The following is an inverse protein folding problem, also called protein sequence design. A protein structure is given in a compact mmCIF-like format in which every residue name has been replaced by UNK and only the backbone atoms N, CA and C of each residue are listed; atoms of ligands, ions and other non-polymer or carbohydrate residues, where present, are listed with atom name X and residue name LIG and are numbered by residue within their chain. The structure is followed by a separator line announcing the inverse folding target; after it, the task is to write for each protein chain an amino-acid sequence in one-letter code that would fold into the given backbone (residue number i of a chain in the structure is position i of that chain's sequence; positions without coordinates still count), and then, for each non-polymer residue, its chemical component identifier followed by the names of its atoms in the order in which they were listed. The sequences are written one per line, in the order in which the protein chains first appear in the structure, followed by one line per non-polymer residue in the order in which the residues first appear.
data_IF_666582399182
#
_entry.id   IF_666582399182
#
_cell.length_a   1.000
_cell.length_b   1.000
_cell.length_c   1.000
_cell.angle_alpha   90.00
_cell.angle_beta   90.00
_cell.angle_gamma   90.00
#
_symmetry.space_group_name_H-M   'P 1'
#
loop_
_entity.id
_entity.type
_entity.pdbx_description
1 polymer ?
#
# COMPACT_ATOMS: atom_id res chain seq x y z
N UNK A 1 64.36 5.34 -30.96
CA UNK A 1 63.22 6.22 -30.53
C UNK A 1 61.89 6.21 -31.07
N UNK A 2 61.54 5.69 -32.50
CA UNK A 2 60.00 4.99 -32.58
C UNK A 2 59.49 3.50 -32.15
N UNK A 3 60.42 3.18 -32.03
CA UNK A 3 59.96 1.36 -31.29
C UNK A 3 59.65 1.19 -29.89
N UNK A 4 60.17 2.65 -29.28
CA UNK A 4 60.11 3.12 -27.49
C UNK A 4 58.69 3.51 -27.56
N UNK A 5 58.26 4.36 -28.36
CA UNK A 5 57.33 5.40 -28.40
C UNK A 5 55.90 4.08 -28.78
N UNK A 6 56.22 3.15 -29.76
CA UNK A 6 55.19 2.09 -29.84
C UNK A 6 54.82 1.23 -28.73
N UNK A 7 55.99 0.71 -28.03
CA UNK A 7 55.29 0.11 -26.86
C UNK A 7 54.75 0.91 -26.06
N UNK A 8 55.29 2.12 -25.68
CA UNK A 8 54.37 2.84 -24.33
C UNK A 8 52.92 3.64 -25.24
N UNK A 9 52.83 3.66 -26.53
CA UNK A 9 51.19 3.67 -26.77
C UNK A 9 50.77 2.71 -26.62
N UNK A 10 50.88 1.53 -27.03
CA UNK A 10 50.14 0.30 -26.87
C UNK A 10 50.08 0.06 -25.31
N UNK A 11 50.91 -0.02 -24.10
CA UNK A 11 50.82 0.26 -22.45
C UNK A 11 49.49 1.20 -22.10
N UNK A 12 49.90 2.15 -22.36
CA UNK A 12 48.64 3.18 -22.16
C UNK A 12 47.68 2.94 -22.70
N UNK A 13 47.17 2.42 -23.74
CA UNK A 13 45.58 1.77 -24.72
C UNK A 13 44.92 0.81 -23.81
N UNK A 14 46.41 -0.21 -23.47
CA UNK A 14 45.59 -1.56 -22.88
C UNK A 14 45.68 -1.10 -21.35
N UNK A 15 45.75 -0.18 -20.79
CA UNK A 15 45.20 0.13 -19.02
C UNK A 15 44.17 1.14 -19.28
N UNK A 16 43.64 2.03 -20.30
CA UNK A 16 42.72 2.73 -20.53
C UNK A 16 41.65 1.45 -20.93
N UNK A 17 42.12 0.24 -21.82
CA UNK A 17 40.56 -0.46 -21.28
C UNK A 17 40.33 -1.51 -20.17
N UNK A 18 40.99 -1.48 -19.40
CA UNK A 18 40.76 -2.14 -17.85
C UNK A 18 39.93 -1.34 -17.14
N UNK A 19 40.03 0.00 -17.56
CA UNK A 19 39.49 0.80 -16.87
C UNK A 19 38.18 1.11 -17.45
N UNK A 20 37.62 0.92 -18.59
CA UNK A 20 36.12 0.76 -18.71
C UNK A 20 35.41 -0.21 -18.08
N UNK A 21 35.89 -0.78 -17.53
CA UNK A 21 35.03 -2.20 -16.79
C UNK A 21 34.59 -2.37 -15.38
N UNK A 22 34.94 -1.23 -14.81
CA UNK A 22 34.46 -1.12 -13.50
C UNK A 22 32.81 -0.40 -13.61
N UNK A 23 32.50 0.14 -14.18
CA UNK A 23 31.71 0.76 -13.85
C UNK A 23 30.16 -0.06 -14.71
N UNK A 24 29.95 -1.40 -14.20
CA UNK A 24 28.71 -1.55 -14.34
C UNK A 24 28.61 -2.83 -13.22
N UNK A 25 28.42 -2.09 -12.35
CA UNK A 25 27.68 -2.47 -10.65
C UNK A 25 26.19 -2.00 -11.60
N UNK A 26 25.90 -3.14 -11.72
CA UNK A 26 24.08 -2.87 -11.45
C UNK A 26 24.20 -2.96 -10.23
N UNK A 27 23.19 -1.91 -9.44
CA UNK A 27 23.15 -2.00 -7.90
C UNK A 27 21.95 -3.11 -8.06
N UNK A 28 22.16 -4.14 -7.71
CA UNK A 28 21.15 -5.23 -7.97
C UNK A 28 20.86 -5.43 -6.50
N UNK A 29 20.44 -3.75 -6.03
CA UNK A 29 19.60 -3.52 -4.46
C UNK A 29 17.48 -3.46 -5.09
N UNK A 30 17.43 -4.46 -4.54
CA UNK A 30 15.99 -4.27 -4.70
C UNK A 30 14.91 -3.19 -4.02
N UNK A 31 14.24 -2.89 -5.20
CA UNK A 31 13.57 -1.45 -4.97
C UNK A 31 12.22 -1.39 -4.79
N UNK A 32 11.47 -1.56 -3.51
CA UNK A 32 9.98 -1.25 -3.15
C UNK A 32 9.59 0.10 -2.75
N UNK A 33 8.75 0.07 -3.73
CA UNK A 33 7.60 1.64 -3.73
C UNK A 33 6.89 1.49 -2.91
N UNK A 34 6.46 2.28 -1.70
CA UNK A 34 5.47 2.33 -0.59
C UNK A 34 4.76 3.88 -0.49
N UNK A 35 3.56 3.70 -0.24
CA UNK A 35 2.54 4.77 -0.21
C UNK A 35 3.80 5.90 1.28
N UNK A 36 4.21 7.15 0.97
CA UNK A 36 4.34 7.96 1.75
C UNK A 36 3.18 8.57 2.80
N UNK A 37 2.35 8.22 2.84
CA UNK A 37 1.46 9.14 4.08
C UNK A 37 1.68 7.80 4.97
N UNK A 38 1.26 8.58 6.62
CA UNK A 38 1.92 7.82 8.07
C UNK A 38 0.95 6.40 8.02
N UNK A 39 -0.02 6.23 7.54
CA UNK A 39 -1.13 5.15 7.75
C UNK A 39 -0.46 4.20 7.07
N UNK A 40 -0.63 4.63 5.68
CA UNK A 40 -0.33 3.32 4.54
C UNK A 40 1.21 3.02 4.61
N UNK A 41 2.19 3.98 4.86
CA UNK A 41 3.76 4.05 4.86
C UNK A 41 3.74 2.44 6.00
N UNK A 42 3.60 2.91 6.79
CA UNK A 42 3.63 1.88 8.44
C UNK A 42 3.02 -0.06 7.98
N UNK A 43 1.46 0.32 7.20
CA UNK A 43 1.06 -0.59 6.93
C UNK A 43 2.26 -1.52 5.67
N UNK A 44 2.51 -0.57 4.76
CA UNK A 44 3.27 -0.95 4.11
C UNK A 44 4.46 -2.04 4.96
N UNK A 45 5.17 -1.13 6.22
CA UNK A 45 6.20 -1.41 6.21
C UNK A 45 5.85 -2.74 7.31
N UNK A 46 5.14 -2.97 8.04
CA UNK A 46 4.56 -4.11 8.50
C UNK A 46 4.18 -5.27 7.28
N UNK A 47 3.37 -5.07 6.41
CA UNK A 47 3.16 -5.99 5.45
C UNK A 47 4.77 -7.10 5.40
N UNK A 48 5.76 -6.27 4.82
CA UNK A 48 7.11 -6.53 4.30
C UNK A 48 8.07 -6.85 6.15
N UNK A 49 7.26 -6.75 6.66
CA UNK A 49 8.07 -7.65 8.26
C UNK A 49 6.81 -9.14 8.57
N UNK A 50 6.04 -8.94 8.23
CA UNK A 50 5.02 -10.32 8.55
C UNK A 50 5.82 -11.11 7.29
N UNK A 51 5.98 -10.41 6.18
CA UNK A 51 6.81 -11.61 5.10
C UNK A 51 8.20 -12.04 5.29
N UNK A 52 8.93 -11.28 6.49
CA UNK A 52 10.09 -11.47 6.81
C UNK A 52 11.27 -11.20 5.92
N UNK A 53 10.56 -10.02 5.37
CA UNK A 53 12.23 -9.09 4.34
C UNK A 53 12.37 -8.01 5.21
N UNK A 54 12.01 -7.36 5.96
CA UNK A 54 12.26 -6.49 7.05
C UNK A 54 11.92 -6.69 8.46
N UNK A 55 12.77 -6.34 9.57
CA UNK A 55 12.36 -6.14 10.90
C UNK A 55 12.48 -4.73 11.12
N UNK A 56 11.27 -4.49 11.87
CA UNK A 56 10.83 -2.48 12.72
C UNK A 56 11.46 -2.44 13.94
N UNK A 57 11.11 -1.98 14.46
CA UNK A 57 12.04 -1.45 15.97
C UNK A 57 10.69 -2.08 16.94
N UNK A 58 10.64 -2.22 17.68
CA UNK A 58 9.37 -3.26 18.51
C UNK A 58 8.92 -2.02 18.85
N UNK A 59 7.87 -2.15 19.07
CA UNK A 59 6.17 -1.23 19.43
C UNK A 59 6.04 -0.16 18.54
N UNK A 60 6.70 -0.13 17.49
CA UNK A 60 5.89 0.87 16.23
C UNK A 60 5.07 1.34 15.92
N UNK A 61 4.42 -0.50 15.66
CA UNK A 61 2.82 -0.55 14.95
C UNK A 61 2.44 0.31 13.81
N UNK A 62 1.30 1.06 13.95
CA UNK A 62 1.12 1.68 13.05
C UNK A 62 1.73 3.34 12.96
N UNK A 63 2.52 3.10 13.45
CA UNK A 63 3.58 4.41 13.64
C UNK A 63 4.63 4.71 13.03
N UNK A 64 5.25 3.04 12.28
CA UNK A 64 6.26 2.25 12.02
C UNK A 64 6.52 3.89 10.34
N UNK A 65 7.80 3.78 10.51
CA UNK A 65 8.14 4.87 9.19
C UNK A 65 9.82 3.95 9.07
N UNK A 66 10.42 4.42 7.60
CA UNK A 66 11.51 3.82 6.90
C UNK A 66 12.83 3.68 8.11
N UNK A 67 12.85 4.66 8.93
CA UNK A 67 13.72 5.11 10.20
C UNK A 67 13.62 4.09 11.40
N UNK A 68 12.79 3.15 11.28
CA UNK A 68 12.05 2.09 12.23
C UNK A 68 12.42 0.69 11.74
N UNK A 69 13.25 0.77 10.80
CA UNK A 69 14.22 -0.78 9.99
C UNK A 69 15.10 -1.02 10.95
N UNK A 70 15.15 -1.80 11.38
CA UNK A 70 16.13 -2.35 12.54
C UNK A 70 16.90 -3.60 12.03
N UNK A 71 16.78 -4.34 10.94
CA UNK A 71 17.32 -5.08 10.06
C UNK A 71 16.71 -5.34 8.39
N UNK A 72 17.13 -5.57 7.49
CA UNK A 72 17.40 -5.58 5.98
C UNK A 72 18.68 -6.80 5.55
N UNK A 73 17.86 -7.93 5.53
CA UNK A 73 18.83 -9.06 5.28
C UNK A 73 19.19 -8.67 4.13
N UNK A 74 17.66 -8.45 2.94
CA UNK A 74 17.93 -8.41 1.43
C UNK A 74 18.52 -7.30 1.42
N UNK A 75 18.67 -5.88 2.02
CA UNK A 75 19.23 -4.77 1.14
C UNK A 75 18.05 -4.42 0.44
N UNK A 76 16.85 -4.08 1.08
CA UNK A 76 16.01 -3.60 -0.17
C UNK A 76 16.00 -1.54 0.19
N UNK A 77 15.81 -1.13 -0.76
CA UNK A 77 15.54 -0.15 -0.88
C UNK A 77 14.35 0.50 -0.89
N UNK A 78 13.96 1.31 0.46
CA UNK A 78 12.36 1.19 0.11
C UNK A 78 12.38 2.67 -1.07
N UNK A 79 11.59 3.09 -1.36
CA UNK A 79 11.10 4.21 -1.85
C UNK A 79 9.75 4.77 -1.70
N UNK A 80 9.72 5.69 -0.81
CA UNK A 80 8.75 6.31 -0.46
C UNK A 80 7.65 7.04 -1.82
N UNK A 81 6.71 6.99 -1.65
CA UNK A 81 6.02 7.69 -3.27
C UNK A 81 4.52 7.80 -2.82
N UNK A 82 3.35 9.02 -3.45
CA UNK A 82 2.67 8.96 -2.88
C UNK A 82 1.74 8.28 -3.25
N UNK A 83 0.40 7.85 -2.77
CA UNK A 83 -0.25 6.18 -3.02
C UNK A 83 -1.17 6.40 -4.35
N UNK A 84 -1.46 7.29 -5.25
CA UNK A 84 -2.02 7.53 -5.86
C UNK A 84 -0.80 7.84 -7.38
N UNK A 85 0.40 7.56 -7.34
CA UNK A 85 1.52 7.51 -8.06
C UNK A 85 1.91 5.86 -8.43
N UNK A 86 1.64 5.11 -7.08
CA UNK A 86 2.35 4.03 -6.74
C UNK A 86 2.09 2.99 -8.03
N UNK A 87 0.70 2.46 -9.01
CA UNK A 87 0.32 1.81 -9.93
C UNK A 87 1.37 2.24 -11.45
N UNK A 88 1.72 3.59 -11.19
CA UNK A 88 2.65 4.15 -12.64
C UNK A 88 4.21 3.67 -11.91
N UNK A 89 4.37 4.28 -10.90
CA UNK A 89 5.65 3.59 -10.30
C UNK A 89 6.24 2.19 -10.02
N UNK A 90 5.08 1.46 -10.78
CA UNK A 90 5.79 -0.29 -10.43
C UNK A 90 6.48 -0.73 -11.89
N UNK A 91 6.34 0.61 -13.35
CA UNK A 91 7.01 0.34 -13.87
C UNK A 91 8.67 0.28 -14.18
N UNK A 92 8.97 1.03 -12.88
CA UNK A 92 10.15 1.77 -12.63
C UNK A 92 11.28 0.79 -11.72
N UNK A 93 10.10 0.23 -10.91
CA UNK A 93 10.74 -0.19 -9.20
C UNK A 93 10.95 -2.29 -9.34
N UNK A 94 11.25 -2.76 -8.76
CA UNK A 94 10.84 -3.98 -8.46
C UNK A 94 9.89 -4.46 -8.07
N UNK A 95 8.95 -3.85 -7.06
CA UNK A 95 7.86 -4.41 -6.14
C UNK A 95 7.20 -3.16 -5.61
N UNK A 96 5.90 -2.60 -6.13
CA UNK A 96 4.92 -1.87 -5.35
C UNK A 96 4.19 -2.33 -4.25
N UNK A 97 3.61 -1.61 -3.29
CA UNK A 97 3.01 -2.09 -2.12
C UNK A 97 1.94 -1.30 -2.43
N UNK A 98 0.66 -1.50 -2.71
CA UNK A 98 -0.57 -0.33 -3.64
C UNK A 98 -1.99 -0.77 -3.05
N UNK A 99 -2.18 0.49 -1.83
CA UNK A 99 -3.66 0.33 -1.51
C UNK A 99 -4.89 -0.41 -2.81
N UNK A 100 -5.68 -0.81 -2.17
CA UNK A 100 -7.00 -1.58 -3.22
C UNK A 100 -7.65 -0.15 -4.08
N UNK A 101 -8.16 0.78 -3.30
CA UNK A 101 -8.42 1.97 -4.29
C UNK A 101 -7.88 2.50 -5.09
N UNK A 102 -6.24 2.48 -5.46
CA UNK A 102 -5.74 3.06 -6.30
C UNK A 102 -5.33 1.86 -7.19
N UNK A 103 -4.88 0.50 -6.94
CA UNK A 103 -5.07 -0.63 -7.91
C UNK A 103 -6.24 -1.03 -8.44
N UNK A 104 -7.06 -0.66 -8.34
CA UNK A 104 -8.33 -1.54 -8.92
C UNK A 104 -8.52 -0.51 -10.22
N UNK A 105 -8.67 1.12 -9.75
CA UNK A 105 -8.89 1.95 -10.95
C UNK A 105 -7.63 1.49 -12.00
N UNK A 106 -6.65 1.68 -11.37
CA UNK A 106 -5.52 1.57 -12.60
C UNK A 106 -5.39 -0.04 -13.15
N UNK A 107 -6.94 -0.80 -13.05
CA UNK A 107 -6.86 -1.82 -13.85
C UNK A 107 -6.56 -3.40 -13.37
N UNK A 108 -5.58 -3.35 -12.04
CA UNK A 108 -5.26 -4.53 -10.69
C UNK A 108 -6.07 -5.29 -9.97
N UNK A 109 -6.40 -5.88 -10.42
CA UNK A 109 -6.91 -7.20 -9.21
C UNK A 109 -6.07 -7.63 -8.29
N UNK A 110 -6.50 -6.81 -6.96
CA UNK A 110 -6.04 -7.24 -5.74
C UNK A 110 -5.75 -8.42 -5.58
N UNK A 111 -6.51 -9.22 -5.47
CA UNK A 111 -6.52 -10.75 -5.07
C UNK A 111 -6.24 -11.61 -6.19
N UNK A 112 -5.88 -11.36 -7.12
CA UNK A 112 -5.40 -12.21 -8.64
C UNK A 112 -3.61 -11.94 -8.95
N UNK A 113 -3.53 -10.27 -9.06
CA UNK A 113 -2.28 -9.56 -9.46
C UNK A 113 -1.20 -9.46 -8.53
N UNK A 114 -1.50 -9.86 -7.01
CA UNK A 114 -0.38 -9.33 -6.15
C UNK A 114 0.17 -10.44 -6.18
N UNK A 115 1.54 -10.40 -5.54
CA UNK A 115 2.46 -11.32 -4.70
C UNK A 115 1.81 -11.74 -3.47
N UNK A 116 1.48 -10.48 -2.65
CA UNK A 116 0.85 -10.33 -1.23
C UNK A 116 0.26 -9.99 -1.13
N UNK A 117 -0.47 -10.45 0.28
CA UNK A 117 -2.23 -9.29 0.30
C UNK A 117 -2.17 -9.16 2.10
N UNK A 118 -1.98 -7.82 2.73
CA UNK A 118 -2.23 -7.59 3.93
C UNK A 118 -3.30 -8.60 4.48
N UNK A 119 -2.97 -9.12 5.74
CA UNK A 119 -4.14 -10.21 6.27
C UNK A 119 -5.13 -9.35 6.65
N UNK A 120 -6.42 -10.18 6.63
CA UNK A 120 -7.96 -9.39 7.10
C UNK A 120 -7.81 -8.87 8.76
N UNK A 121 -6.56 -8.27 8.96
CA UNK A 121 -7.13 -7.61 10.52
C UNK A 121 -7.85 -6.60 10.44
N UNK A 122 -9.10 -6.12 10.98
CA UNK A 122 -9.87 -5.62 11.46
C UNK A 122 -9.42 -4.08 11.87
N UNK A 123 -7.93 -4.10 12.16
CA UNK A 123 -7.47 -2.85 12.52
C UNK A 123 -7.43 -1.76 11.86
N UNK A 124 -7.56 -2.18 10.56
CA UNK A 124 -7.33 -1.11 9.31
C UNK A 124 -8.84 -1.04 8.17
N UNK A 125 -9.70 -1.79 9.13
CA UNK A 125 -10.97 -1.68 8.49
C UNK A 125 -11.45 0.33 8.65
N UNK A 126 -12.37 0.51 7.07
CA UNK A 126 -12.43 1.85 7.18
C UNK A 126 -14.04 1.88 8.38
N UNK A 127 -13.75 3.16 9.15
CA UNK A 127 -15.02 3.28 10.10
C UNK A 127 -16.16 4.29 9.49
N UNK A 128 -16.99 4.55 10.27
CA UNK A 128 -17.80 5.81 10.36
C UNK A 128 -17.30 6.80 11.67
N UNK A 129 -16.71 7.53 11.40
CA UNK A 129 -16.20 8.84 12.16
C UNK A 129 -17.37 9.95 12.75
N UNK A 130 -17.45 10.15 13.07
CA UNK A 130 -18.36 11.51 13.91
C UNK A 130 -17.90 12.43 14.67
N UNK A 131 -18.42 13.63 14.91
CA UNK A 131 -17.96 14.65 16.16
C UNK A 131 -18.84 14.05 17.20
N UNK A 132 -17.85 13.94 18.31
CA UNK A 132 -18.10 13.72 19.90
C UNK A 132 -19.78 14.08 20.30
N UNK A 133 -20.48 13.39 20.60
CA UNK A 133 -22.11 13.83 20.85
C UNK A 133 -23.05 13.39 20.22
N UNK A 134 -22.03 13.26 18.70
CA UNK A 134 -23.26 12.69 17.77
C UNK A 134 -24.01 11.36 17.50
N UNK A 135 -23.01 10.81 18.32
CA UNK A 135 -23.11 9.10 18.09
C UNK A 135 -24.76 8.56 17.75
N UNK A 136 -25.81 9.05 18.75
CA UNK A 136 -26.71 8.67 18.82
C UNK A 136 -27.60 9.25 18.32
N UNK A 137 -27.85 10.59 17.20
CA UNK A 137 -28.62 11.19 16.43
C UNK A 137 -28.87 10.39 15.37
N UNK A 138 -30.25 10.54 15.31
CA UNK A 138 -31.31 10.27 14.50
C UNK A 138 -30.51 9.78 12.68
N UNK A 139 -29.78 10.91 12.77
CA UNK A 139 -29.15 10.77 11.38
C UNK A 139 -28.51 9.78 11.42
N UNK A 140 -27.38 9.66 11.93
CA UNK A 140 -26.19 8.81 12.72
C UNK A 140 -26.27 7.49 12.25
N UNK A 141 -27.53 7.14 13.25
CA UNK A 141 -28.18 6.03 13.44
C UNK A 141 -29.05 5.41 12.65
N UNK A 142 -29.63 6.23 11.52
CA UNK A 142 -29.93 5.85 10.52
C UNK A 142 -28.91 5.33 9.10
N UNK A 143 -27.65 6.35 9.11
CA UNK A 143 -26.45 5.97 8.23
C UNK A 143 -25.77 4.83 8.18
N UNK A 144 -25.86 4.72 9.74
CA UNK A 144 -24.94 3.33 10.37
C UNK A 144 -26.15 2.53 10.02
N UNK A 145 -27.12 2.21 10.08
CA UNK A 145 -28.06 1.08 9.43
C UNK A 145 -28.05 0.90 8.58
N UNK A 146 -27.87 2.03 7.24
CA UNK A 146 -27.90 1.91 5.86
C UNK A 146 -26.45 1.49 5.28
N UNK A 147 -25.28 1.79 6.15
CA UNK A 147 -23.80 1.29 5.67
C UNK A 147 -23.59 -0.45 6.15
N UNK A 148 -24.19 -0.49 7.02
CA UNK A 148 -24.47 -2.22 7.87
C UNK A 148 -25.39 -3.02 7.30
N UNK A 149 -25.84 -2.38 5.99
CA UNK A 149 -27.59 -3.21 5.53
C UNK A 149 -26.42 -3.97 4.66
N UNK A 150 -27.53 -5.17 4.63
CA UNK A 150 -27.23 -6.58 3.40
C UNK A 150 -27.38 -6.25 2.11
N UNK A 151 -27.69 -4.80 1.91
CA UNK A 151 -28.20 -4.42 0.48
C UNK A 151 -26.24 -4.03 0.03
N UNK A 152 -25.71 -3.10 1.30
CA UNK A 152 -24.85 -2.55 1.20
C UNK A 152 -23.54 -4.06 1.14
N UNK A 153 -23.72 -4.92 1.72
CA UNK A 153 -22.90 -6.38 1.88
C UNK A 153 -22.57 -7.11 0.47
N UNK A 154 -24.09 -7.11 0.06
CA UNK A 154 -24.47 -8.21 -1.04
C UNK A 154 -24.13 -7.26 -2.28
N UNK A 155 -23.68 -5.83 -2.35
CA UNK A 155 -23.13 -4.79 -3.53
C UNK A 155 -22.02 -4.82 -3.83
N UNK A 156 -21.14 -5.05 -2.15
CA UNK A 156 -19.52 -4.84 -2.01
C UNK A 156 -19.40 -6.68 -2.56
N UNK A 157 -20.02 -7.83 -2.70
CA UNK A 157 -19.59 -9.03 -3.09
C UNK A 157 -19.75 -9.23 -4.38
N UNK A 158 -21.10 -8.40 -5.04
CA UNK A 158 -21.17 -8.78 -6.32
C UNK A 158 -20.42 -7.37 -7.21
N UNK A 159 -19.86 -6.40 -6.70
CA UNK A 159 -18.99 -5.33 -7.71
C UNK A 159 -17.40 -6.18 -7.37
N UNK A 160 -17.11 -6.69 -6.01
CA UNK A 160 -15.54 -7.12 -6.05
C UNK A 160 -15.99 -8.26 -5.74
N UNK A 161 -15.94 -9.59 -6.52
CA UNK A 161 -16.52 -10.76 -6.71
C UNK A 161 -15.03 -11.51 -6.48
N UNK A 162 -13.91 -10.99 -6.48
CA UNK A 162 -12.53 -11.53 -6.72
C UNK A 162 -11.71 -11.18 -5.05
N UNK A 163 -12.71 -10.83 -3.99
CA UNK A 163 -11.92 -10.25 -3.01
C UNK A 163 -11.21 -9.26 -2.83
N UNK A 164 -11.20 -8.21 -3.80
CA UNK A 164 -10.18 -7.03 -3.44
C UNK A 164 -10.57 -6.20 -2.60
N UNK A 165 -12.18 -6.34 -2.20
CA UNK A 165 -12.76 -5.49 -1.18
C UNK A 165 -13.47 -6.66 -0.17
N UNK A 166 -13.28 -6.73 0.76
CA UNK A 166 -14.02 -7.06 1.60
C UNK A 166 -15.55 -6.70 2.81
N UNK A 167 -16.63 -6.39 3.44
CA UNK A 167 -17.30 -6.50 4.33
C UNK A 167 -16.87 -7.22 5.80
N UNK A 168 -17.03 -6.56 6.53
CA UNK A 168 -16.53 -6.56 7.78
C UNK A 168 -17.77 -6.90 8.33
N UNK A 169 -18.90 -6.36 8.30
CA UNK A 169 -20.06 -6.58 8.98
C UNK A 169 -20.88 -8.41 8.92
N UNK A 170 -20.96 -8.81 10.25
CA UNK A 170 -20.64 -10.06 10.18
C UNK A 170 -22.18 -10.19 9.92
N UNK A 171 -23.33 -9.56 11.05
CA UNK A 171 -24.66 -9.52 10.94
C UNK A 171 -25.30 -8.21 10.25
N UNK A 172 -25.24 -8.21 8.93
CA UNK A 172 -25.84 -7.21 8.23
C UNK A 172 -27.39 -6.90 8.45
N UNK A 173 -27.95 -6.31 8.64
CA UNK A 173 -29.13 -5.70 8.88
C UNK A 173 -30.07 -5.89 7.77
N UNK A 174 -31.13 -5.04 7.48
CA UNK A 174 -32.41 -4.86 6.69
C UNK A 174 -31.83 -3.44 6.43
N UNK A 175 -31.48 -2.21 6.89
CA UNK A 175 -30.66 -1.27 6.31
C UNK A 175 -31.91 0.07 7.07
N UNK A 176 -32.44 -0.61 8.04
CA UNK A 176 -33.17 0.37 9.12
C UNK A 176 -33.03 0.22 10.34
N UNK A 177 -32.83 1.74 11.40
CA UNK A 177 -33.10 1.64 12.94
C UNK A 177 -34.19 1.91 13.06
N UNK A 178 -35.06 1.20 13.99
CA UNK A 178 -36.76 1.03 14.36
C UNK A 178 -36.73 2.48 15.31
N UNK A 179 -35.36 3.01 15.93
CA UNK A 179 -35.81 4.31 16.68
C UNK A 179 -35.27 5.43 15.92
N UNK A 180 -35.59 5.71 14.88
CA UNK A 180 -35.14 6.87 13.93
C UNK A 180 -35.83 6.90 13.53
N UNK A 181 -36.82 8.33 13.53
CA UNK A 181 -37.51 9.34 12.66
C UNK A 181 -37.43 9.64 11.49
N UNK A 182 -37.83 8.82 10.41
CA UNK A 182 -37.10 8.96 8.78
C UNK A 182 -37.83 10.01 8.39
N UNK A 183 -39.20 10.24 8.90
CA UNK A 183 -39.72 11.66 8.44
C UNK A 183 -39.11 13.02 8.61
N UNK A 184 -38.54 12.68 10.17
CA UNK A 184 -37.58 14.14 10.10
C UNK A 184 -36.72 14.63 9.38
N UNK A 185 -35.86 13.32 8.88
CA UNK A 185 -34.80 13.81 8.37
C UNK A 185 -34.68 13.73 6.74
N UNK A 186 -36.27 13.49 6.06
CA UNK A 186 -36.74 14.21 4.81
C UNK A 186 -35.83 15.52 4.54
N UNK A 187 -35.48 15.81 3.40
CA UNK A 187 -34.94 16.89 3.02
C UNK A 187 -33.57 17.58 3.77
N UNK A 188 -32.92 16.32 4.55
CA UNK A 188 -31.82 16.99 5.66
C UNK A 188 -30.04 16.80 4.58
N UNK A 189 -29.67 17.38 4.51
CA UNK A 189 -28.04 16.74 4.87
C UNK A 189 -27.29 16.00 5.45
N UNK A 190 -26.85 15.07 4.85
CA UNK A 190 -25.73 14.50 5.45
C UNK A 190 -24.43 14.68 5.62
#
# INVERSE_FOLDING_TARGET
MKKIISIILTAVLSVSLFALTACTGKDDQIVIAVPNDTTNEARALLLLQDLGYIKLKDGVGITATVRDIVENPHNIKIMEVEAAQLPVTLTDVDYAIINSNYAIPAGKNPAKDSLAIEGSSAAYGNILAVKEGNENTDKIKALKAALESKQVVDFIKEKYKDGGVVSTVENPGDGYDSSVDYDALKGQKI
#
